data_IF_236727841774
#
_entry.id   IF_236727841774
#
_cell.length_a   1.000
_cell.length_b   1.000
_cell.length_c   1.000
_cell.angle_alpha   90.00
_cell.angle_beta   90.00
_cell.angle_gamma   90.00
#
_symmetry.space_group_name_H-M   'P 1'
#
loop_
_entity.id
_entity.type
_entity.pdbx_description
1 polymer ?
#
# COMPACT_ATOMS: atom_id res chain seq x y z
N UNK A 1 -0.39 26.90 66.34
CA UNK A 1 0.49 26.24 64.75
C UNK A 1 0.32 25.03 64.89
N UNK A 2 -0.08 24.12 63.66
CA UNK A 2 -1.08 24.51 62.65
C UNK A 2 -2.27 23.96 62.60
N UNK A 3 -3.34 24.22 62.11
CA UNK A 3 -4.55 23.59 61.84
C UNK A 3 -4.99 22.15 62.45
N UNK A 4 -5.12 22.46 63.68
CA UNK A 4 -6.37 21.23 64.20
C UNK A 4 -7.25 22.13 63.12
N UNK A 5 -8.12 20.62 62.79
CA UNK A 5 -9.46 20.68 61.85
C UNK A 5 -9.53 20.34 60.13
N UNK A 6 -8.55 19.56 59.46
CA UNK A 6 -8.82 19.38 57.85
C UNK A 6 -8.50 17.85 58.03
N UNK A 7 -9.11 16.97 58.65
CA UNK A 7 -9.12 15.78 58.15
C UNK A 7 -10.14 15.20 57.16
N UNK A 8 -9.81 14.52 55.97
CA UNK A 8 -10.66 14.66 54.78
C UNK A 8 -11.18 13.28 54.49
N UNK A 9 -10.55 12.49 54.85
CA UNK A 9 -11.50 10.85 54.91
C UNK A 9 -11.03 9.84 56.09
N UNK A 10 -11.72 9.74 56.66
CA UNK A 10 -12.02 8.90 57.77
C UNK A 10 -12.91 7.90 57.94
N UNK A 11 -12.76 6.59 58.50
CA UNK A 11 -13.34 5.20 58.54
C UNK A 11 -14.31 5.26 59.76
N UNK A 12 -15.67 5.56 59.84
CA UNK A 12 -16.36 5.10 60.93
C UNK A 12 -16.45 3.51 61.26
N UNK A 13 -16.11 3.03 62.42
CA UNK A 13 -16.59 1.36 62.65
C UNK A 13 -17.39 1.83 63.71
N UNK A 14 -18.60 0.74 63.85
CA UNK A 14 -19.65 0.76 64.67
C UNK A 14 -19.58 -0.57 65.49
N UNK A 15 -19.41 -0.73 66.49
CA UNK A 15 -19.53 -2.04 67.42
C UNK A 15 -20.61 -1.44 68.63
N UNK A 16 -21.41 -2.49 68.55
CA UNK A 16 -22.51 -2.71 69.68
C UNK A 16 -22.55 -1.58 70.75
N UNK A 17 -23.47 -0.36 70.05
CA UNK A 17 -23.38 0.71 70.24
C UNK A 17 -22.13 1.63 70.44
N UNK A 18 -20.85 1.54 70.19
CA UNK A 18 -19.94 2.71 70.35
C UNK A 18 -19.28 2.69 68.91
N UNK A 19 -19.10 3.83 68.26
CA UNK A 19 -18.87 4.33 67.10
C UNK A 19 -17.49 4.88 67.71
N UNK A 20 -16.27 4.49 66.58
CA UNK A 20 -14.64 4.50 66.48
C UNK A 20 -14.43 5.56 65.18
N UNK A 21 -14.20 6.65 65.68
CA UNK A 21 -13.45 7.22 64.07
C UNK A 21 -11.99 6.93 63.99
N UNK A 22 -11.41 7.07 62.74
CA UNK A 22 -10.15 6.37 62.27
C UNK A 22 -9.95 7.77 61.62
N UNK A 23 -8.82 8.30 61.21
CA UNK A 23 -8.27 8.89 60.13
C UNK A 23 -7.87 7.69 59.01
N UNK A 24 -8.10 8.40 57.57
CA UNK A 24 -7.48 7.22 56.86
C UNK A 24 -6.24 8.26 56.37
N UNK A 25 -5.03 7.30 56.61
CA UNK A 25 -3.56 7.35 56.48
C UNK A 25 -3.51 6.56 55.02
N UNK A 26 -4.25 6.39 54.35
CA UNK A 26 -4.40 5.50 53.31
C UNK A 26 -5.40 5.12 52.54
N UNK A 27 -5.82 5.24 51.33
CA UNK A 27 -6.82 5.07 50.57
C UNK A 27 -6.87 4.20 49.62
N UNK A 28 -7.68 3.36 49.00
CA UNK A 28 -7.82 2.38 48.32
C UNK A 28 -9.31 2.39 47.00
N UNK A 29 -10.36 2.51 48.25
CA UNK A 29 -11.73 2.65 47.59
C UNK A 29 -12.74 2.73 48.80
N UNK A 30 -13.68 3.66 48.38
CA UNK A 30 -15.04 3.22 49.48
C UNK A 30 -15.20 1.92 49.07
N UNK A 31 -15.92 1.59 50.51
CA UNK A 31 -16.51 0.14 50.85
C UNK A 31 -17.62 0.31 51.58
N UNK A 32 -18.69 0.23 51.21
CA UNK A 32 -19.92 -0.29 51.95
C UNK A 32 -20.01 -2.08 52.38
N UNK A 33 -19.58 -1.97 53.21
CA UNK A 33 -19.96 -4.00 53.69
C UNK A 33 -21.46 -4.08 53.93
N UNK A 34 -21.88 -4.82 53.16
CA UNK A 34 -23.31 -4.78 54.03
C UNK A 34 -23.57 -5.60 55.34
N UNK A 35 -22.23 -6.09 55.86
CA UNK A 35 -22.67 -6.91 57.37
C UNK A 35 -21.87 -6.49 58.02
N UNK A 36 -20.68 -5.23 57.97
CA UNK A 36 -19.97 -4.63 58.88
C UNK A 36 -20.37 -3.29 58.84
N UNK A 37 -20.17 -2.92 60.03
CA UNK A 37 -20.72 -1.55 60.59
C UNK A 37 -19.21 -0.73 60.55
N UNK A 38 -18.37 -0.90 59.44
CA UNK A 38 -17.68 0.10 58.62
C UNK A 38 -17.79 0.79 57.39
N UNK A 39 -17.70 1.83 57.62
CA UNK A 39 -18.08 2.50 56.52
C UNK A 39 -16.89 3.90 56.47
N UNK A 40 -16.67 4.20 55.21
CA UNK A 40 -15.38 5.41 54.87
C UNK A 40 -16.37 6.59 54.67
N UNK A 41 -15.77 7.49 55.22
CA UNK A 41 -16.74 8.92 54.76
C UNK A 41 -15.53 10.06 54.41
N UNK A 42 -15.90 11.05 53.59
CA UNK A 42 -15.47 12.81 53.27
C UNK A 42 -15.59 13.24 54.39
N UNK A 43 -15.19 14.40 55.39
CA UNK A 43 -15.54 15.07 55.87
C UNK A 43 -14.99 16.38 55.25
N UNK A 44 -15.68 17.41 54.98
CA UNK A 44 -16.12 18.78 54.92
C UNK A 44 -15.77 19.45 55.98
N UNK A 45 -14.89 20.25 56.86
CA UNK A 45 -14.30 20.67 58.09
C UNK A 45 -14.99 22.03 58.14
N UNK A 46 -16.41 22.48 57.87
CA UNK A 46 -16.85 23.67 57.96
C UNK A 46 -18.33 23.12 59.31
N UNK A 47 -17.68 21.96 59.69
CA UNK A 47 -18.71 21.57 60.38
C UNK A 47 -18.11 20.94 61.68
N UNK A 48 -18.78 21.55 63.10
CA UNK A 48 -17.69 21.43 63.69
C UNK A 48 -17.96 19.85 64.30
N UNK A 49 -16.69 19.61 65.59
CA UNK A 49 -15.92 18.68 65.85
C UNK A 49 -16.93 17.39 66.53
N UNK A 50 -17.91 17.50 66.73
CA UNK A 50 -19.37 16.65 67.46
C UNK A 50 -20.39 15.92 66.46
N UNK A 51 -20.40 16.49 65.36
CA UNK A 51 -21.60 15.76 63.75
C UNK A 51 -20.87 15.15 63.27
N UNK A 52 -20.65 13.88 63.98
CA UNK A 52 -21.07 12.44 62.88
C UNK A 52 -22.46 12.21 62.86
N UNK A 53 -23.69 13.16 62.54
CA UNK A 53 -24.78 13.43 62.57
C UNK A 53 -25.20 12.26 60.98
N UNK A 54 -25.99 11.29 61.16
CA UNK A 54 -26.49 10.35 59.82
C UNK A 54 -26.67 10.82 58.56
N UNK A 55 -27.59 12.32 58.84
CA UNK A 55 -28.30 13.09 57.97
C UNK A 55 -27.54 14.37 56.91
N UNK A 56 -26.26 14.39 57.68
CA UNK A 56 -25.04 15.29 56.73
C UNK A 56 -24.82 14.99 55.65
N UNK A 57 -25.31 15.64 53.91
CA UNK A 57 -25.50 15.69 52.79
C UNK A 57 -24.14 14.89 52.45
N UNK A 58 -23.85 13.66 51.77
CA UNK A 58 -22.98 12.93 51.52
C UNK A 58 -22.30 13.23 49.89
N UNK A 59 -22.51 14.14 50.12
CA UNK A 59 -22.02 14.56 48.06
C UNK A 59 -20.41 14.64 48.72
N UNK A 60 -19.62 13.77 48.32
CA UNK A 60 -18.29 13.74 48.03
C UNK A 60 -18.07 14.67 46.64
N UNK A 61 -18.83 14.47 45.80
CA UNK A 61 -18.01 15.14 44.60
C UNK A 61 -17.76 16.57 44.87
N UNK A 62 -19.25 17.16 45.45
CA UNK A 62 -18.66 18.67 45.50
C UNK A 62 -17.42 19.04 46.09
N UNK A 63 -17.21 17.99 47.04
CA UNK A 63 -15.96 18.71 47.77
C UNK A 63 -14.34 18.10 47.02
N UNK A 64 -14.42 17.49 46.44
CA UNK A 64 -13.27 17.33 45.57
C UNK A 64 -13.11 17.77 44.34
N UNK A 65 -14.29 18.53 43.85
CA UNK A 65 -14.26 19.32 42.83
C UNK A 65 -13.36 20.70 43.40
N UNK A 66 -12.83 20.84 43.91
CA UNK A 66 -11.97 22.23 44.62
C UNK A 66 -10.69 21.69 44.41
N UNK A 67 -10.09 23.32 43.77
CA UNK A 67 -8.35 23.14 43.51
C UNK A 67 -7.90 22.83 44.74
N UNK A 68 -7.08 21.92 44.93
CA UNK A 68 -5.79 22.03 46.17
C UNK A 68 -4.74 23.06 45.57
N UNK A 69 -4.60 23.91 46.67
CA UNK A 69 -3.92 25.15 47.00
C UNK A 69 -2.24 24.13 47.67
N UNK A 70 -1.32 24.60 47.21
CA UNK A 70 -0.20 24.02 47.59
C UNK A 70 -0.09 24.55 48.75
N UNK A 71 -0.56 24.44 49.77
CA UNK A 71 -0.17 25.19 50.90
C UNK A 71 -0.67 23.52 51.86
N UNK A 72 -1.72 22.75 51.28
CA UNK A 72 -2.18 21.63 52.11
C UNK A 72 -1.64 20.80 51.96
N UNK A 73 -1.40 20.09 53.26
CA UNK A 73 -0.47 18.52 53.54
C UNK A 73 -0.82 17.29 52.89
N UNK A 74 -2.02 16.92 52.38
CA UNK A 74 -2.59 15.89 51.94
C UNK A 74 -3.09 15.87 50.40
N UNK A 75 -2.35 17.24 49.56
CA UNK A 75 -3.17 17.21 48.45
C UNK A 75 -3.42 15.82 47.03
N UNK A 76 -2.06 15.07 47.49
CA UNK A 76 -1.85 13.91 46.90
C UNK A 76 -2.77 12.44 46.99
N UNK A 77 -3.24 12.43 48.55
CA UNK A 77 -4.70 11.72 48.73
C UNK A 77 -5.85 12.51 48.12
N UNK A 78 -6.40 13.60 48.66
CA UNK A 78 -7.46 14.32 48.10
C UNK A 78 -7.18 13.90 46.10
N UNK A 79 -6.35 14.29 45.50
CA UNK A 79 -6.23 13.74 44.23
C UNK A 79 -6.55 12.03 44.44
N UNK A 80 -5.85 11.34 44.37
CA UNK A 80 -6.41 10.18 44.70
C UNK A 80 -7.83 9.66 45.31
N UNK A 81 -8.44 10.51 45.96
CA UNK A 81 -10.17 10.57 46.52
C UNK A 81 -10.39 11.17 45.05
N UNK A 82 -10.62 11.99 44.66
CA UNK A 82 -11.13 13.08 43.26
C UNK A 82 -11.32 11.60 42.37
N UNK A 83 -9.84 11.04 41.86
CA UNK A 83 -9.66 9.83 40.51
C UNK A 83 -10.40 8.97 41.01
N UNK A 84 -10.52 8.23 42.07
CA UNK A 84 -11.96 7.46 42.48
C UNK A 84 -13.22 7.96 42.22
N UNK A 85 -13.49 9.05 42.68
CA UNK A 85 -14.58 9.51 42.64
C UNK A 85 -15.25 9.31 40.61
N UNK A 86 -14.22 10.05 40.16
CA UNK A 86 -13.88 10.30 38.93
C UNK A 86 -14.64 8.92 37.96
N UNK A 87 -13.60 7.63 38.80
CA UNK A 87 -13.89 6.67 38.15
C UNK A 87 -14.56 5.79 38.52
N UNK A 88 -15.43 5.59 39.63
CA UNK A 88 -17.04 5.35 40.14
C UNK A 88 -17.75 5.79 39.14
N UNK A 89 -17.92 7.57 39.22
CA UNK A 89 -18.72 8.35 38.17
C UNK A 89 -19.00 9.37 39.21
N UNK A 90 -19.27 10.67 37.94
CA UNK A 90 -20.16 11.39 38.54
C UNK A 90 -21.37 11.53 39.57
N UNK A 91 -21.78 10.95 38.55
CA UNK A 91 -23.45 10.26 38.90
C UNK A 91 -23.51 9.20 40.05
N UNK A 92 -22.31 8.91 40.78
CA UNK A 92 -22.45 8.47 42.26
C UNK A 92 -21.89 9.62 43.42
N UNK A 93 -23.01 9.85 44.26
CA UNK A 93 -22.26 10.85 45.00
C UNK A 93 -21.37 10.49 46.42
N UNK A 94 -21.56 9.47 46.68
CA UNK A 94 -21.07 8.62 47.90
C UNK A 94 -19.90 8.29 46.81
N UNK A 95 -19.10 8.27 45.97
CA UNK A 95 -18.53 7.46 45.46
C UNK A 95 -17.99 5.60 45.57
N UNK A 96 -19.45 5.29 45.82
CA UNK A 96 -19.35 4.00 46.18
C UNK A 96 -19.37 2.97 44.73
N UNK A 97 -18.28 2.51 44.71
CA UNK A 97 -17.91 1.36 43.63
C UNK A 97 -19.33 0.29 43.42
N UNK A 98 -20.06 0.51 42.52
CA UNK A 98 -21.10 -1.01 42.51
C UNK A 98 -20.38 -2.85 42.70
N UNK A 99 -19.39 -2.77 41.92
CA UNK A 99 -18.35 -3.98 41.65
C UNK A 99 -17.57 -4.42 42.52
N UNK A 100 -17.26 -2.95 43.19
CA UNK A 100 -16.43 -3.39 44.35
C UNK A 100 -14.83 -3.06 44.42
N UNK A 101 -14.99 -2.75 42.81
CA UNK A 101 -13.24 -2.59 42.47
C UNK A 101 -12.74 -1.24 42.96
N UNK A 102 -11.51 -1.33 43.20
CA UNK A 102 -10.47 0.04 43.58
C UNK A 102 -9.88 0.46 42.10
N UNK A 103 -9.40 2.16 42.40
CA UNK A 103 -8.17 2.36 41.19
C UNK A 103 -7.30 1.34 40.88
N UNK A 104 -6.52 0.95 41.96
CA UNK A 104 -5.22 -0.40 42.13
C UNK A 104 -5.67 -1.58 41.50
N UNK A 105 -6.68 -2.19 41.40
CA UNK A 105 -7.31 -3.41 40.36
C UNK A 105 -7.78 -3.10 39.04
N UNK A 106 -7.25 -1.76 38.49
CA UNK A 106 -7.52 -1.39 37.31
C UNK A 106 -5.88 -0.80 36.40
N UNK A 107 -4.81 -1.80 36.66
CA UNK A 107 -4.06 -1.72 36.21
C UNK A 107 -3.98 -1.74 34.38
N UNK A 108 -3.49 -0.59 33.69
CA UNK A 108 -3.51 -0.91 32.35
C UNK A 108 -2.26 -1.61 32.04
N UNK A 109 -2.75 -2.93 30.92
CA UNK A 109 -1.72 -3.79 30.77
C UNK A 109 -0.14 -3.19 30.60
N UNK A 110 1.02 -4.22 30.64
CA UNK A 110 2.23 -3.20 30.31
C UNK A 110 2.85 -2.63 28.94
N UNK A 111 2.57 -1.57 28.94
CA UNK A 111 3.18 -0.81 27.40
C UNK A 111 2.03 0.36 27.10
N UNK A 112 1.09 0.02 28.11
CA UNK A 112 -0.23 1.05 27.90
C UNK A 112 -0.10 2.12 29.44
N UNK A 113 -1.04 3.23 29.09
CA UNK A 113 -0.98 3.97 29.81
C UNK A 113 -2.99 4.47 30.15
N UNK A 114 -2.91 4.90 31.12
CA UNK A 114 -4.69 5.31 31.12
C UNK A 114 -4.92 6.44 30.66
N UNK A 115 -5.37 6.95 29.79
CA UNK A 115 -5.95 7.54 29.54
C UNK A 115 -7.45 7.94 30.04
N UNK A 116 -8.55 7.80 30.29
CA UNK A 116 -9.90 7.80 30.67
C UNK A 116 -10.00 7.21 31.70
N UNK A 117 -11.39 7.45 32.58
CA UNK A 117 -11.63 7.05 33.79
C UNK A 117 -13.55 7.45 33.90
N UNK A 118 -14.17 6.39 33.26
CA UNK A 118 -15.62 6.75 33.15
C UNK A 118 -16.34 5.57 33.90
N UNK A 119 -17.10 5.99 34.43
CA UNK A 119 -18.47 4.35 35.14
C UNK A 119 -17.56 3.51 35.14
N UNK A 120 -16.93 3.14 36.16
CA UNK A 120 -16.12 1.90 36.47
C UNK A 120 -15.24 1.33 35.32
N UNK A 121 -15.11 1.93 34.25
CA UNK A 121 -14.07 1.60 32.95
C UNK A 121 -12.58 2.51 33.25
N UNK A 122 -11.43 1.54 33.33
CA UNK A 122 -10.54 2.23 32.55
C UNK A 122 -10.32 1.83 31.26
N UNK A 123 -10.04 3.35 30.52
CA UNK A 123 -9.44 3.29 29.29
C UNK A 123 -8.21 3.12 29.23
N UNK A 124 -7.44 2.19 28.60
CA UNK A 124 -5.90 2.31 28.32
C UNK A 124 -5.65 2.49 26.48
N UNK A 125 -4.79 3.31 26.67
CA UNK A 125 -3.71 3.31 25.62
C UNK A 125 -2.21 2.82 25.14
N UNK A 126 -1.82 2.49 24.20
CA UNK A 126 -0.15 2.33 24.32
C UNK A 126 0.41 3.73 24.81
N UNK A 127 1.28 3.51 25.24
CA UNK A 127 2.28 4.27 25.59
C UNK A 127 2.76 5.51 24.22
N UNK A 128 2.78 6.49 24.23
CA UNK A 128 2.47 7.56 23.60
C UNK A 128 1.54 8.27 22.44
N UNK A 129 0.20 7.64 22.93
CA UNK A 129 -1.16 7.31 22.35
C UNK A 129 -2.30 8.27 22.85
N UNK A 130 -3.24 8.92 22.66
CA UNK A 130 -4.03 9.63 23.46
C UNK A 130 -5.76 8.70 22.81
N UNK A 131 -6.43 9.45 24.18
CA UNK A 131 -8.10 8.86 23.82
C UNK A 131 -8.38 9.54 22.79
N UNK A 132 -8.77 9.10 21.65
CA UNK A 132 -9.76 9.52 20.56
C UNK A 132 -11.36 9.67 21.03
N UNK A 133 -11.88 8.36 21.18
CA UNK A 133 -13.07 7.99 21.14
C UNK A 133 -13.31 7.39 21.91
N UNK A 134 -14.02 6.63 22.78
CA UNK A 134 -14.69 5.70 23.49
C UNK A 134 -15.89 5.13 22.93
N UNK A 135 -15.79 3.71 22.35
CA UNK A 135 -16.71 2.77 22.05
C UNK A 135 -16.85 1.47 22.88
N UNK A 136 -18.29 0.78 22.76
CA UNK A 136 -18.66 -0.15 23.69
C UNK A 136 -17.71 -0.64 24.81
N UNK A 137 -17.48 0.28 25.86
CA UNK A 137 -16.29 0.51 26.60
C UNK A 137 -14.96 -0.04 26.07
N UNK A 138 -14.37 0.30 25.21
CA UNK A 138 -13.03 0.16 24.88
C UNK A 138 -12.72 1.48 24.69
N UNK A 139 -11.14 1.78 24.60
CA UNK A 139 -11.13 3.06 24.39
C UNK A 139 -10.19 3.06 22.82
N UNK A 140 -10.78 3.89 21.95
CA UNK A 140 -10.13 3.55 20.51
C UNK A 140 -9.05 5.13 20.92
N UNK A 141 -7.62 4.80 20.44
CA UNK A 141 -6.38 5.70 20.55
C UNK A 141 -5.95 5.78 19.27
N UNK A 142 -5.41 7.01 19.16
CA UNK A 142 -4.60 7.78 18.07
C UNK A 142 -3.10 8.40 18.82
N UNK A 143 -2.11 7.99 17.89
CA UNK A 143 -1.15 9.04 17.81
C UNK A 143 -0.90 10.14 18.22
N UNK A 144 -0.27 11.26 19.43
CA UNK A 144 -1.11 12.51 19.72
C UNK A 144 -0.99 13.14 18.47
N UNK A 145 -0.34 13.24 17.36
CA UNK A 145 -0.55 13.75 15.89
C UNK A 145 -1.59 13.54 15.24
N UNK A 146 -2.10 12.48 15.52
CA UNK A 146 -3.37 12.15 14.26
C UNK A 146 -4.39 12.44 14.89
N UNK A 147 -5.34 11.91 14.08
CA UNK A 147 -6.79 12.24 14.23
C UNK A 147 -7.44 10.48 13.78
N UNK A 148 -8.45 10.59 14.38
CA UNK A 148 -9.24 9.11 14.35
C UNK A 148 -10.28 9.69 12.57
N UNK A 149 -9.83 8.93 11.82
CA UNK A 149 -10.69 8.97 10.75
C UNK A 149 -12.26 7.87 10.90
N UNK A 150 -11.90 7.08 11.16
CA UNK A 150 -12.87 5.26 11.07
C UNK A 150 -11.97 4.12 12.14
N UNK A 151 -13.39 3.70 12.26
CA UNK A 151 -13.03 2.49 13.07
C UNK A 151 -13.32 1.16 11.99
N UNK A 152 -12.59 0.49 11.65
CA UNK A 152 -12.44 -0.46 10.70
C UNK A 152 -12.53 -2.22 11.41
N UNK A 153 -13.34 -3.06 11.34
CA UNK A 153 -13.26 -3.92 12.39
C UNK A 153 -12.56 -4.05 14.07
N UNK A 154 -12.69 -3.05 14.71
CA UNK A 154 -12.49 -2.65 16.18
C UNK A 154 -10.86 -1.50 15.88
N UNK A 155 -10.52 -1.50 14.54
CA UNK A 155 -9.33 -1.04 15.13
C UNK A 155 -9.85 0.37 14.41
N UNK A 156 -8.84 1.32 15.40
CA UNK A 156 -9.06 2.53 14.72
C UNK A 156 -7.97 3.14 13.86
N UNK A 157 -8.85 3.72 12.60
CA UNK A 157 -7.63 4.01 11.77
C UNK A 157 -7.06 5.61 11.88
N UNK A 158 -6.11 5.88 12.48
CA UNK A 158 -5.68 7.62 12.62
C UNK A 158 -4.70 7.84 11.68
N UNK A 159 -5.37 8.51 10.77
CA UNK A 159 -4.03 9.67 9.91
C UNK A 159 -3.77 11.08 10.38
N UNK A 160 -2.68 11.75 9.58
CA UNK A 160 -2.61 12.68 10.30
C UNK A 160 -3.28 13.78 9.58
N UNK A 161 -3.23 15.05 10.04
CA UNK A 161 -4.62 15.98 10.03
C UNK A 161 -4.78 16.16 8.32
N UNK A 162 -3.59 16.29 7.80
CA UNK A 162 -3.33 16.91 6.11
C UNK A 162 -4.01 15.54 5.32
N UNK A 163 -3.50 14.45 5.83
CA UNK A 163 -3.30 13.20 4.97
C UNK A 163 -5.08 13.30 3.97
N UNK A 164 -4.66 12.56 2.79
CA UNK A 164 -6.12 11.98 2.16
C UNK A 164 -6.83 10.58 2.76
N UNK A 165 -7.89 10.67 2.60
CA UNK A 165 -8.36 9.25 3.59
C UNK A 165 -9.58 9.45 2.60
N UNK A 166 -9.92 8.02 2.02
CA UNK A 166 -11.19 7.29 1.76
C UNK A 166 -11.85 6.33 2.37
N UNK A 167 -13.16 6.69 2.76
CA UNK A 167 -14.09 5.60 3.76
C UNK A 167 -13.42 3.98 3.22
N UNK A 168 -13.65 3.62 4.36
CA UNK A 168 -13.45 1.83 3.93
C UNK A 168 -12.18 1.36 3.36
N UNK A 169 -11.63 1.85 3.53
CA UNK A 169 -10.18 1.79 2.41
C UNK A 169 -8.97 1.04 4.07
N UNK A 170 -9.00 1.71 4.98
CA UNK A 170 -8.11 2.22 6.01
C UNK A 170 -6.99 2.58 5.76
N UNK A 171 -6.52 2.99 5.10
CA UNK A 171 -5.44 3.63 4.19
C UNK A 171 -5.14 5.42 4.28
N UNK A 172 -4.65 5.74 5.01
CA UNK A 172 -3.79 7.67 5.17
C UNK A 172 -2.79 7.64 3.94
N UNK A 173 -3.60 8.46 3.11
CA UNK A 173 -2.36 8.92 2.38
C UNK A 173 -1.38 10.36 2.24
N UNK A 174 -0.48 10.14 1.96
CA UNK A 174 0.34 11.48 2.66
C UNK A 174 -0.38 12.91 1.72
N UNK A 175 -0.23 14.22 1.74
CA UNK A 175 -0.57 15.30 1.34
C UNK A 175 -0.38 15.14 -0.44
N UNK A 176 -1.04 15.02 -1.40
CA UNK A 176 -0.79 15.18 -2.98
C UNK A 176 -1.44 13.99 -3.40
N UNK A 177 -1.02 12.78 -2.87
CA UNK A 177 -1.44 11.44 -2.76
C UNK A 177 -2.94 10.80 -2.12
N UNK A 178 -3.99 10.52 -2.86
CA UNK A 178 -5.05 9.72 -2.85
C UNK A 178 -4.91 8.30 -2.86
N UNK A 179 -5.66 7.62 -1.73
CA UNK A 179 -6.35 5.88 -1.98
C UNK A 179 -6.26 5.91 -3.17
N UNK A 180 -5.96 4.74 -3.76
CA UNK A 180 -6.36 4.04 -5.19
C UNK A 180 -5.92 2.63 -4.91
N UNK A 181 -7.06 1.88 -5.76
CA UNK A 181 -6.99 0.42 -6.16
C UNK A 181 -6.85 -0.04 -6.99
N UNK A 182 -5.61 -0.74 -7.03
CA UNK A 182 -5.64 -1.82 -7.87
C UNK A 182 -6.89 -2.57 -8.81
N UNK A 183 -7.03 -3.59 -9.98
CA UNK A 183 -7.63 -3.96 -10.51
C UNK A 183 -7.58 -5.65 -9.52
N UNK A 184 -6.53 -6.04 -8.52
CA UNK A 184 -6.48 -7.12 -7.85
C UNK A 184 -7.22 -6.95 -6.69
N UNK A 185 -7.80 -5.28 -6.43
CA UNK A 185 -8.47 -5.26 -5.24
C UNK A 185 -7.23 -4.76 -4.33
N UNK A 186 -6.27 -4.56 -4.15
CA UNK A 186 -5.02 -3.64 -3.32
C UNK A 186 -5.01 -2.62 -3.38
N UNK A 187 -4.65 -1.88 -2.07
CA UNK A 187 -4.97 -0.63 -2.13
C UNK A 187 -3.60 -0.07 -1.89
N UNK A 188 -2.96 0.99 -2.12
CA UNK A 188 -1.95 2.04 -2.02
C UNK A 188 -2.65 3.60 -2.31
N UNK A 189 -1.04 4.50 -2.37
CA UNK A 189 -0.98 6.09 -2.83
C UNK A 189 -0.94 6.13 -3.69
N UNK A 190 -1.76 7.12 -4.63
CA UNK A 190 -1.38 7.17 -6.27
C UNK A 190 -1.55 8.71 -6.29
N UNK A 191 -0.97 9.44 -6.64
CA UNK A 191 -1.41 10.88 -7.25
C UNK A 191 -2.65 10.63 -7.99
N UNK A 192 -3.68 12.03 -8.14
CA UNK A 192 -5.13 11.87 -8.86
C UNK A 192 -5.06 11.03 -10.16
N UNK A 193 -6.24 10.23 -10.19
CA UNK A 193 -6.39 10.08 -11.72
C UNK A 193 -5.11 8.73 -12.00
N UNK A 194 -4.09 8.20 -10.95
CA UNK A 194 -3.41 6.98 -11.30
C UNK A 194 -4.00 6.22 -10.57
N UNK A 195 -3.77 4.70 -10.87
CA UNK A 195 -3.89 3.52 -10.39
C UNK A 195 -2.92 2.72 -9.48
N UNK A 196 -3.28 2.19 -8.14
CA UNK A 196 -2.06 1.79 -7.58
C UNK A 196 -2.02 0.51 -8.58
N UNK A 197 -0.60 -0.14 -8.74
CA UNK A 197 -0.03 -1.41 -9.31
C UNK A 197 0.30 -2.12 -8.54
N UNK A 198 1.37 -1.45 -7.82
CA UNK A 198 2.44 -2.66 -6.60
C UNK A 198 2.75 -1.84 -5.12
N UNK A 199 3.53 -2.23 -4.48
CA UNK A 199 4.36 -1.21 -3.67
C UNK A 199 5.57 -2.39 -4.04
N UNK A 200 6.96 -1.14 -4.33
CA UNK A 200 8.17 -1.75 -4.14
C UNK A 200 9.49 -1.25 -3.29
N UNK A 201 9.87 -1.90 -2.51
CA UNK A 201 11.29 -1.27 -1.72
C UNK A 201 10.33 -0.08 -0.64
N UNK A 202 9.22 -0.54 -0.35
CA UNK A 202 8.23 0.55 0.39
C UNK A 202 7.82 1.85 -0.35
N UNK A 203 8.01 1.42 -1.90
CA UNK A 203 7.06 2.65 -2.70
C UNK A 203 5.70 2.08 -3.68
N UNK A 204 5.14 2.85 -3.46
CA UNK A 204 4.18 2.59 -4.38
C UNK A 204 4.12 3.13 -5.40
N UNK A 205 3.64 2.78 -6.49
CA UNK A 205 3.52 2.88 -8.32
C UNK A 205 2.44 2.40 -8.49
N UNK A 206 2.23 3.92 -9.30
CA UNK A 206 0.88 4.35 -9.75
C UNK A 206 0.72 4.77 -11.40
N UNK A 207 0.31 3.60 -11.83
CA UNK A 207 0.16 4.00 -13.25
C UNK A 207 -1.23 4.18 -14.21
N UNK A 208 -1.49 4.81 -15.43
CA UNK A 208 -2.56 5.30 -15.76
C UNK A 208 -3.87 4.01 -15.93
N UNK A 209 -4.89 3.87 -16.16
CA UNK A 209 -6.02 3.21 -15.81
C UNK A 209 -5.37 1.82 -17.31
N UNK A 210 -5.38 0.21 -17.11
CA UNK A 210 -5.01 -0.11 -18.17
C UNK A 210 -3.59 -0.22 -18.32
N UNK A 211 -2.37 -0.17 -17.29
CA UNK A 211 -1.22 0.42 -17.52
C UNK A 211 -0.37 -0.89 -16.45
N UNK A 212 0.68 -1.37 -16.80
CA UNK A 212 1.44 -1.97 -15.69
C UNK A 212 3.02 -1.40 -15.35
N UNK A 213 3.38 -1.32 -14.06
CA UNK A 213 4.51 -0.72 -13.83
C UNK A 213 5.72 -1.43 -14.62
N UNK A 214 6.62 -0.47 -15.19
CA UNK A 214 8.02 -0.61 -15.80
C UNK A 214 8.98 -0.70 -15.12
N UNK A 215 9.12 1.00 -15.08
CA UNK A 215 10.60 1.18 -14.14
C UNK A 215 10.01 2.78 -13.77
N UNK A 216 11.05 3.24 -12.00
CA UNK A 216 10.81 4.27 -11.79
C UNK A 216 12.23 4.90 -12.11
N UNK A 217 12.62 6.15 -12.62
CA UNK A 217 13.13 7.02 -13.00
C UNK A 217 13.23 8.39 -12.54
N UNK A 218 14.11 8.91 -11.83
CA UNK A 218 14.06 10.52 -11.24
C UNK A 218 12.57 10.89 -10.41
N UNK A 219 12.24 10.05 -9.60
CA UNK A 219 10.76 9.76 -9.03
C UNK A 219 9.56 9.47 -10.14
N UNK A 220 9.37 9.24 -11.09
CA UNK A 220 8.29 9.14 -12.20
C UNK A 220 8.24 7.41 -12.35
N UNK A 221 6.97 7.38 -12.24
CA UNK A 221 6.74 5.81 -12.39
C UNK A 221 6.49 5.70 -14.11
N UNK A 222 7.50 4.98 -14.65
CA UNK A 222 7.08 4.73 -16.29
C UNK A 222 6.23 3.18 -16.76
N UNK A 223 5.45 3.65 -17.03
CA UNK A 223 4.20 2.63 -16.95
C UNK A 223 3.79 2.13 -18.38
N UNK A 224 3.53 0.80 -19.05
CA UNK A 224 2.84 0.54 -20.31
C UNK A 224 1.79 -0.26 -20.12
N UNK A 225 1.61 -0.35 -21.31
CA UNK A 225 0.18 -0.68 -21.92
C UNK A 225 -0.30 -2.39 -21.30
N UNK A 226 -1.08 -2.81 -20.21
CA UNK A 226 -1.40 -4.32 -20.94
C UNK A 226 -0.56 -5.32 -21.18
N UNK A 227 0.05 -6.00 -20.88
CA UNK A 227 0.84 -7.06 -21.81
C UNK A 227 1.84 -6.67 -22.68
N UNK A 228 2.15 -5.08 -22.45
CA UNK A 228 3.68 -4.96 -23.24
C UNK A 228 4.50 -4.75 -22.31
N UNK A 229 6.07 -4.92 -22.56
CA UNK A 229 7.11 -5.31 -21.37
C UNK A 229 7.70 -4.14 -21.68
N UNK A 230 7.86 -3.27 -21.08
CA UNK A 230 8.88 -1.99 -20.39
C UNK A 230 10.21 -2.43 -21.46
N UNK A 231 11.03 -1.47 -21.95
CA UNK A 231 12.46 -1.49 -22.57
C UNK A 231 13.62 -0.38 -22.25
N UNK A 232 13.08 0.73 -22.26
CA UNK A 232 13.63 2.02 -21.92
C UNK A 232 12.76 3.40 -21.76
N UNK A 233 13.19 4.59 -21.32
CA UNK A 233 12.73 5.70 -21.24
C UNK A 233 13.38 6.60 -22.28
N UNK A 234 12.85 7.56 -23.32
CA UNK A 234 13.03 8.12 -23.84
C UNK A 234 12.79 9.32 -23.98
N UNK A 235 13.00 10.44 -23.90
CA UNK A 235 12.53 11.86 -24.57
C UNK A 235 11.35 12.01 -23.22
N UNK A 236 11.45 11.34 -21.54
CA UNK A 236 10.19 11.59 -21.09
C UNK A 236 9.17 10.55 -21.06
N UNK A 237 8.90 9.34 -21.88
CA UNK A 237 8.08 8.70 -22.70
C UNK A 237 8.99 6.95 -22.19
N UNK A 238 8.28 6.35 -22.06
CA UNK A 238 8.03 4.81 -22.25
C UNK A 238 8.29 4.34 -22.99
N UNK A 239 9.22 3.30 -23.35
CA UNK A 239 9.25 2.41 -24.77
C UNK A 239 9.01 0.69 -24.63
N UNK A 240 7.44 0.73 -24.85
CA UNK A 240 7.15 -0.71 -24.39
C UNK A 240 6.99 -1.67 -25.71
N UNK A 241 7.43 -2.26 -25.92
CA UNK A 241 7.43 -4.19 -26.70
C UNK A 241 6.34 -4.80 -26.49
N UNK A 242 5.19 -5.22 -27.17
CA UNK A 242 4.72 -6.65 -26.95
C UNK A 242 5.48 -7.83 -26.66
N UNK A 243 5.05 -8.10 -26.05
CA UNK A 243 5.82 -9.62 -25.08
C UNK A 243 6.23 -10.60 -26.53
N UNK A 244 7.28 -10.96 -26.37
CA UNK A 244 8.58 -11.40 -27.10
C UNK A 244 9.13 -10.73 -28.22
N UNK A 245 8.72 -9.36 -28.29
CA UNK A 245 10.05 -8.24 -28.90
C UNK A 245 10.57 -7.51 -27.64
N UNK A 246 11.64 -6.87 -28.54
CA UNK A 246 12.75 -6.73 -27.84
C UNK A 246 13.17 -4.52 -28.71
N UNK A 247 13.25 -3.93 -27.97
CA UNK A 247 13.37 -2.62 -29.14
C UNK A 247 14.70 -2.79 -29.48
N UNK A 248 14.85 -2.44 -30.80
CA UNK A 248 15.81 -2.76 -31.53
C UNK A 248 16.85 -1.75 -32.26
N UNK A 249 15.70 -0.58 -32.01
CA UNK A 249 16.15 0.82 -32.98
C UNK A 249 14.76 1.72 -33.39
N UNK A 250 14.89 2.80 -33.96
CA UNK A 250 14.00 4.00 -34.37
C UNK A 250 14.02 4.08 -35.93
N UNK A 251 12.72 3.98 -36.55
CA UNK A 251 13.01 4.57 -37.70
C UNK A 251 11.80 5.34 -37.91
N UNK A 252 12.72 6.94 -38.62
CA UNK A 252 11.97 8.04 -38.37
C UNK A 252 11.45 8.64 -36.78
N UNK A 253 12.17 8.26 -36.07
CA UNK A 253 12.04 8.56 -34.28
C UNK A 253 10.73 7.37 -33.77
N UNK A 254 10.65 6.40 -34.80
CA UNK A 254 9.32 5.97 -33.77
C UNK A 254 9.99 4.48 -33.55
N UNK A 255 9.92 4.08 -32.36
CA UNK A 255 10.63 2.30 -32.05
C UNK A 255 10.34 1.31 -32.39
N UNK A 256 11.18 1.08 -33.01
CA UNK A 256 10.76 -0.65 -33.67
C UNK A 256 11.07 -1.70 -32.74
N UNK A 257 10.15 -2.31 -32.27
CA UNK A 257 10.15 -3.79 -31.87
C UNK A 257 10.01 -5.09 -32.48
N UNK A 258 10.93 -5.84 -32.13
CA UNK A 258 11.45 -6.90 -33.53
C UNK A 258 11.76 -8.30 -32.13
N UNK A 259 11.82 -8.81 -32.80
CA UNK A 259 12.00 -10.73 -31.84
C UNK A 259 13.32 -10.83 -31.89
N UNK A 260 13.77 -11.28 -30.38
CA UNK A 260 15.52 -11.30 -29.96
C UNK A 260 16.32 -11.93 -31.34
N UNK A 261 16.04 -12.45 -32.16
CA UNK A 261 16.81 -13.44 -32.69
C UNK A 261 16.93 -12.60 -33.96
N UNK A 262 16.07 -11.59 -34.51
CA UNK A 262 15.66 -11.08 -35.35
C UNK A 262 16.91 -9.91 -35.72
N UNK A 263 17.60 -9.89 -36.86
CA UNK A 263 17.63 -8.35 -37.64
C UNK A 263 16.91 -7.18 -37.43
N UNK A 264 17.69 -6.10 -37.60
CA UNK A 264 16.58 -4.39 -37.17
C UNK A 264 17.93 -4.10 -38.51
N UNK A 265 16.86 -3.51 -39.75
CA UNK A 265 17.48 -2.46 -40.83
C UNK A 265 16.93 -1.40 -40.45
N UNK A 266 17.80 -0.24 -40.18
CA UNK A 266 17.61 1.19 -39.38
C UNK A 266 17.08 2.00 -40.68
N UNK A 267 17.45 1.91 -42.18
CA UNK A 267 17.07 2.58 -43.51
C UNK A 267 15.53 2.36 -43.67
N UNK A 268 15.24 1.16 -43.38
CA UNK A 268 13.48 0.94 -44.09
C UNK A 268 12.98 0.74 -42.91
N UNK A 269 13.57 0.48 -41.38
CA UNK A 269 12.67 0.29 -40.29
C UNK A 269 12.48 -1.07 -40.20
N UNK A 270 12.93 -1.94 -40.78
CA UNK A 270 11.81 -3.25 -40.49
C UNK A 270 12.69 -4.35 -40.19
N UNK A 271 12.26 -5.18 -39.39
CA UNK A 271 12.28 -6.66 -38.43
C UNK A 271 12.64 -7.41 -39.36
N UNK A 272 13.85 -7.98 -39.87
CA UNK A 272 14.35 -9.41 -40.81
C UNK A 272 14.23 -10.39 -39.73
N UNK A 273 13.46 -11.52 -40.06
CA UNK A 273 13.96 -12.10 -39.06
C UNK A 273 15.53 -13.56 -39.22
N UNK A 274 15.24 -13.86 -38.51
CA UNK A 274 16.78 -14.36 -38.18
C UNK A 274 16.89 -15.13 -39.63
N UNK A 275 18.34 -15.00 -40.25
CA UNK A 275 18.70 -15.18 -41.49
C UNK A 275 18.67 -16.79 -40.29
N UNK A 276 18.35 -17.84 -41.42
CA UNK A 276 18.19 -19.02 -40.83
C UNK A 276 19.57 -19.51 -41.72
N UNK A 277 20.67 -19.61 -41.06
CA UNK A 277 21.98 -19.88 -41.02
C UNK A 277 22.53 -19.79 -42.67
N UNK A 278 22.67 -18.67 -43.01
CA UNK A 278 22.56 -18.96 -44.87
C UNK A 278 23.67 -20.44 -45.01
N UNK A 279 23.18 -21.21 -45.91
CA UNK A 279 24.02 -22.48 -45.74
C UNK A 279 25.17 -21.67 -46.85
N UNK A 280 26.63 -22.81 -46.71
CA UNK A 280 27.46 -21.98 -46.93
C UNK A 280 27.33 -21.80 -48.31
N UNK A 281 27.00 -22.49 -49.41
CA UNK A 281 26.27 -21.88 -50.27
C UNK A 281 25.61 -20.51 -50.37
N UNK A 282 24.35 -20.17 -49.72
CA UNK A 282 23.77 -19.21 -50.24
C UNK A 282 24.66 -18.19 -49.51
N UNK A 283 25.85 -18.31 -48.62
CA UNK A 283 27.14 -17.05 -48.24
C UNK A 283 27.88 -17.21 -48.90
N UNK A 284 28.56 -18.24 -50.01
CA UNK A 284 28.97 -18.25 -51.50
C UNK A 284 27.99 -17.31 -52.53
N UNK A 285 26.88 -17.17 -52.65
CA UNK A 285 26.36 -17.05 -53.05
C UNK A 285 26.21 -15.38 -53.70
N UNK A 286 25.77 -15.14 -51.65
CA UNK A 286 25.89 -13.71 -51.45
C UNK A 286 26.88 -12.80 -51.74
N UNK A 287 28.25 -13.62 -50.96
CA UNK A 287 29.32 -12.97 -51.52
C UNK A 287 30.00 -12.77 -53.14
N UNK A 288 28.95 -13.37 -53.98
CA UNK A 288 29.43 -13.22 -55.61
C UNK A 288 28.07 -12.13 -56.14
N UNK A 289 27.40 -11.65 -55.22
CA UNK A 289 26.37 -10.86 -54.87
C UNK A 289 25.19 -11.38 -56.65
N UNK A 290 24.80 -12.98 -55.82
CA UNK A 290 23.44 -13.70 -57.01
C UNK A 290 22.55 -13.45 -56.18
N UNK A 291 21.47 -13.49 -56.52
CA UNK A 291 19.64 -13.56 -56.05
C UNK A 291 19.46 -15.03 -56.84
N UNK A 292 18.95 -16.13 -56.27
CA UNK A 292 18.26 -16.73 -56.56
C UNK A 292 16.79 -16.73 -56.09
N UNK A 293 15.71 -16.69 -57.19
CA UNK A 293 14.36 -17.20 -57.32
C UNK A 293 13.87 -18.03 -57.63
N UNK A 294 12.31 -18.58 -57.49
CA UNK A 294 11.59 -19.71 -58.06
C UNK A 294 10.55 -19.38 -58.99
N UNK A 295 10.36 -19.56 -59.81
CA UNK A 295 9.47 -19.03 -60.94
C UNK A 295 8.34 -20.40 -60.50
N UNK A 296 7.74 -20.66 -60.54
CA UNK A 296 6.43 -21.75 -60.69
C UNK A 296 5.61 -21.12 -61.78
N UNK A 297 5.13 -21.72 -62.83
CA UNK A 297 3.98 -21.18 -64.06
C UNK A 297 2.91 -22.28 -63.71
N UNK A 298 2.03 -21.92 -62.88
CA UNK A 298 0.36 -22.46 -62.53
C UNK A 298 -0.08 -22.61 -64.05
N UNK A 299 -0.02 -22.32 -65.13
CA UNK A 299 -0.78 -22.90 -65.93
C UNK A 299 -0.34 -21.71 -67.29
N UNK A 300 -0.13 -22.20 -68.35
CA UNK A 300 0.45 -21.83 -69.74
C UNK A 300 -0.59 -21.01 -70.53
N UNK A 301 -2.27 -21.48 -70.21
CA UNK A 301 -2.93 -20.92 -70.62
C UNK A 301 -3.75 -19.62 -70.30
N UNK A 302 -3.26 -19.46 -68.88
CA UNK A 302 -3.84 -18.12 -68.29
C UNK A 302 -2.17 -16.93 -67.86
N UNK A 303 -1.34 -17.56 -68.18
CA UNK A 303 -0.20 -16.72 -67.76
C UNK A 303 0.32 -16.27 -66.56
N UNK A 304 -0.44 -17.08 -65.37
CA UNK A 304 -0.41 -17.26 -64.02
C UNK A 304 1.05 -17.60 -63.70
N UNK A 305 1.82 -16.66 -63.07
CA UNK A 305 3.61 -17.43 -62.78
C UNK A 305 3.14 -16.73 -61.09
N UNK A 306 3.95 -17.40 -60.52
CA UNK A 306 4.29 -16.97 -59.07
C UNK A 306 5.74 -16.95 -58.79
N UNK A 307 6.33 -15.88 -58.59
CA UNK A 307 7.80 -15.93 -58.26
C UNK A 307 7.88 -16.26 -56.49
N UNK A 308 8.56 -16.75 -56.02
CA UNK A 308 9.38 -16.95 -54.69
C UNK A 308 11.10 -17.00 -54.45
N UNK A 309 11.29 -16.40 -53.34
CA UNK A 309 12.85 -15.66 -53.10
C UNK A 309 13.40 -17.32 -52.55
N UNK A 310 14.52 -17.57 -53.29
CA UNK A 310 14.55 -19.51 -52.82
C UNK A 310 15.55 -18.92 -51.04
N UNK A 311 15.02 -19.63 -50.58
CA UNK A 311 15.75 -19.62 -49.11
C UNK A 311 16.74 -20.32 -48.29
N UNK A 312 17.09 -21.54 -49.66
CA UNK A 312 18.32 -21.95 -49.18
C UNK A 312 18.71 -22.52 -51.10
N UNK A 313 20.40 -22.66 -51.03
CA UNK A 313 21.11 -23.06 -52.46
C UNK A 313 21.28 -24.94 -52.37
N UNK A 314 20.33 -25.40 -52.65
CA UNK A 314 20.87 -26.76 -52.98
C UNK A 314 21.08 -27.13 -54.21
N UNK A 315 22.32 -27.79 -54.54
CA UNK A 315 22.54 -28.24 -55.68
C UNK A 315 21.77 -29.22 -56.50
N UNK A 316 21.69 -29.04 -57.61
CA UNK A 316 20.24 -29.34 -58.19
C UNK A 316 20.13 -30.51 -59.11
N UNK A 317 20.36 -31.69 -58.59
CA UNK A 317 20.58 -32.85 -59.17
C UNK A 317 19.19 -33.73 -59.20
N UNK A 318 17.74 -33.24 -59.13
CA UNK A 318 17.17 -33.40 -59.69
C UNK A 318 15.63 -33.01 -59.45
N UNK A 319 15.43 -32.97 -60.68
CA UNK A 319 13.40 -31.66 -60.84
C UNK A 319 12.48 -32.78 -60.49
N UNK A 320 11.48 -32.39 -59.73
CA UNK A 320 10.75 -33.01 -59.22
C UNK A 320 9.20 -32.91 -60.13
N UNK A 321 9.58 -31.33 -60.47
CA UNK A 321 8.80 -30.94 -61.33
C UNK A 321 9.00 -30.36 -62.82
N UNK A 322 8.25 -30.53 -63.91
CA UNK A 322 8.82 -29.81 -64.82
C UNK A 322 8.72 -28.42 -65.47
N UNK A 323 7.33 -28.01 -64.74
CA UNK A 323 7.22 -26.77 -64.49
C UNK A 323 7.75 -25.51 -63.63
N UNK A 324 8.93 -26.05 -62.86
CA UNK A 324 9.27 -25.30 -61.86
C UNK A 324 10.35 -24.73 -62.72
N UNK A 325 11.07 -23.41 -62.46
CA UNK A 325 12.38 -22.69 -62.84
C UNK A 325 12.64 -22.16 -62.26
N UNK A 326 14.27 -22.11 -61.94
CA UNK A 326 14.98 -21.76 -60.98
C UNK A 326 15.81 -21.27 -61.44
N UNK A 327 15.80 -19.79 -61.48
CA UNK A 327 16.78 -18.76 -61.62
C UNK A 327 17.46 -18.04 -60.73
N UNK A 328 18.66 -17.32 -61.39
CA UNK A 328 20.02 -16.92 -60.78
C UNK A 328 20.60 -15.91 -61.62
N UNK A 329 19.62 -14.35 -60.20
CA UNK A 329 20.47 -13.50 -61.23
C UNK A 329 21.89 -13.15 -60.49
N UNK A 330 22.69 -12.35 -61.47
CA UNK A 330 24.14 -11.37 -61.07
C UNK A 330 23.24 -10.59 -61.15
N UNK A 331 23.51 -9.51 -59.66
CA UNK A 331 23.63 -8.50 -59.71
C UNK A 331 25.03 -7.25 -59.90
N UNK A 332 25.96 -7.88 -60.39
CA UNK A 332 26.42 -6.95 -60.77
C UNK A 332 26.06 -6.23 -62.23
N UNK A 333 25.04 -5.80 -62.33
CA UNK A 333 24.83 -4.19 -62.88
C UNK A 333 24.26 -3.05 -61.98
N UNK A 334 24.86 -1.91 -62.79
CA UNK A 334 25.09 -0.95 -61.68
C UNK A 334 23.92 -0.38 -60.79
N UNK A 335 24.53 0.52 -59.49
CA UNK A 335 23.80 0.53 -58.59
C UNK A 335 22.16 1.57 -58.37
N UNK A 336 21.44 1.35 -59.30
CA UNK A 336 20.79 2.38 -59.57
C UNK A 336 19.27 2.13 -60.40
N UNK A 337 19.21 0.79 -60.83
CA UNK A 337 18.17 0.64 -61.70
C UNK A 337 17.40 -1.24 -61.64
N UNK A 338 16.38 -0.99 -60.58
CA UNK A 338 15.18 -2.62 -60.95
C UNK A 338 14.56 -1.74 -61.86
N UNK A 339 14.52 -2.01 -62.93
CA UNK A 339 13.93 -1.35 -64.34
C UNK A 339 13.10 -2.99 -64.88
N UNK A 340 12.40 -3.54 -64.12
CA UNK A 340 12.05 -4.64 -64.72
C UNK A 340 10.85 -4.84 -65.95
N UNK A 341 11.31 -3.85 -67.00
CA UNK A 341 11.49 -4.34 -68.37
C UNK A 341 12.34 -4.78 -69.44
N UNK A 342 13.35 -5.21 -68.31
CA UNK A 342 14.51 -5.74 -69.35
C UNK A 342 14.51 -7.38 -68.98
N UNK A 343 13.73 -7.69 -69.02
CA UNK A 343 13.85 -9.27 -68.89
C UNK A 343 14.16 -9.55 -70.24
N UNK A 344 15.17 -9.42 -71.04
CA UNK A 344 15.64 -10.25 -72.14
C UNK A 344 15.72 -11.73 -71.45
N UNK A 345 15.23 -12.31 -71.99
CA UNK A 345 15.38 -13.80 -72.14
C UNK A 345 16.81 -14.16 -72.67
N UNK A 346 17.93 -14.00 -72.14
CA UNK A 346 18.99 -14.54 -72.52
C UNK A 346 19.65 -15.87 -71.93
N UNK A 347 20.02 -17.06 -73.40
CA UNK A 347 20.98 -18.00 -73.26
C UNK A 347 20.18 -19.28 -72.31
N UNK A 348 19.97 -20.32 -73.14
CA UNK A 348 20.18 -21.32 -72.80
C UNK A 348 21.77 -21.68 -72.15
N UNK A 349 21.77 -22.22 -71.44
CA UNK A 349 22.70 -23.26 -70.69
C UNK A 349 22.55 -24.65 -71.60
N UNK A 350 23.27 -25.46 -72.08
CA UNK A 350 23.41 -26.58 -72.86
C UNK A 350 24.19 -26.89 -71.84
N UNK A 351 23.66 -28.47 -71.10
CA UNK A 351 25.15 -29.30 -70.67
C UNK A 351 25.12 -30.55 -71.41
N UNK A 352 26.44 -30.57 -71.76
CA UNK A 352 27.10 -31.81 -72.09
C UNK A 352 26.77 -32.97 -71.78
N UNK A 353 26.44 -33.76 -72.41
CA UNK A 353 26.49 -35.41 -71.77
C UNK A 353 27.93 -36.04 -72.71
N UNK A 354 28.52 -36.46 -71.52
CA UNK A 354 29.53 -37.46 -71.90
C UNK A 354 29.58 -38.80 -71.65
N UNK A 355 29.45 -39.82 -72.89
CA UNK A 355 29.29 -41.25 -71.87
C UNK A 355 29.75 -41.51 -70.48
#
# INVERSE_FOLDING_TARGET
MAFKNKKIGFRIKVNEQKKTCALLTTFKRFTTLNDSNIRDYILTTSISDQVCTVNAAKNVTGFISGQCTTDRWDCELLEKMRDYCMFVGSDKPDCISSTGVSMEDVECPKGQNRVAVKKEVVLCCPEGEILTEQRNGKALCCPEKKVLKEVLNDTAICCAPTDNYEQGTGLCCPPRLVPSKSSSGSIGCCPSGRIYVNTQNGVDHCCPNGEEFGKREGGIDYCCPEGKIFQEVKNGQSICCSNGLTLKGYHNGIPQCCFADSNYDSASGNCCGKVASLDEWSLAATAKNKIGFRVTIKSKEKKEMTCAFLRQFSRFENRSDPNDYDFILDTKADDNVCNWNTIGIWTRMRVKYGS
#
